data_IF_137089443246
#
_entry.id   IF_137089443246
#
_cell.length_a   1.000
_cell.length_b   1.000
_cell.length_c   1.000
_cell.angle_alpha   90.00
_cell.angle_beta   90.00
_cell.angle_gamma   90.00
#
_symmetry.space_group_name_H-M   'P 1'
#
loop_
_entity.id
_entity.type
_entity.pdbx_description
1 polymer ?
#
# COMPACT_ATOMS: atom_id res chain seq x y z
N UNK A 1 -20.93 -20.21 22.77
CA UNK A 1 -19.70 -21.39 22.43
C UNK A 1 -18.48 -21.38 21.68
N UNK A 2 -17.15 -21.96 22.96
CA UNK A 2 -16.03 -21.86 22.92
C UNK A 2 -15.65 -22.34 21.18
N UNK A 3 -15.49 -21.15 20.33
CA UNK A 3 -14.68 -21.79 19.03
C UNK A 3 -13.48 -22.79 19.18
N UNK A 4 -13.45 -24.07 18.70
CA UNK A 4 -12.68 -25.14 18.87
C UNK A 4 -11.92 -24.59 18.50
N UNK A 5 -10.43 -24.77 18.77
CA UNK A 5 -9.12 -24.36 18.15
C UNK A 5 -9.33 -24.59 17.04
N UNK A 6 -8.93 -24.38 16.24
CA UNK A 6 -9.06 -24.64 14.87
C UNK A 6 -7.59 -25.76 14.41
N UNK A 7 -7.53 -26.79 14.49
CA UNK A 7 -6.87 -28.11 14.33
C UNK A 7 -6.41 -28.13 12.71
N UNK A 8 -5.43 -27.25 11.99
CA UNK A 8 -5.09 -27.47 10.77
C UNK A 8 -4.24 -28.67 10.53
N UNK A 9 -4.28 -29.13 9.86
CA UNK A 9 -3.28 -30.85 9.53
C UNK A 9 -1.89 -30.56 8.85
N UNK A 10 -2.04 -29.42 7.81
CA UNK A 10 -0.95 -29.07 6.77
C UNK A 10 -0.11 -27.72 7.51
N UNK A 11 -0.51 -27.31 7.95
CA UNK A 11 -0.35 -26.00 8.86
C UNK A 11 0.08 -25.60 10.24
N UNK A 12 0.70 -25.23 10.30
CA UNK A 12 0.87 -24.34 11.97
C UNK A 12 0.82 -22.49 11.86
N UNK A 13 0.35 -22.66 13.27
CA UNK A 13 0.12 -20.94 13.53
C UNK A 13 0.47 -20.35 14.82
N UNK A 14 1.06 -19.44 14.77
CA UNK A 14 1.97 -18.72 15.71
C UNK A 14 1.51 -17.26 15.40
N UNK A 15 0.40 -17.23 16.78
CA UNK A 15 0.04 -15.43 17.10
C UNK A 15 1.12 -14.70 17.86
N UNK A 16 2.29 -15.30 18.54
CA UNK A 16 3.08 -14.71 19.57
C UNK A 16 4.65 -14.18 18.75
N UNK A 17 4.26 -14.84 17.03
CA UNK A 17 5.61 -14.75 16.41
C UNK A 17 6.14 -13.05 16.66
N UNK A 18 4.88 -11.98 16.33
CA UNK A 18 5.77 -10.38 16.88
C UNK A 18 4.70 -10.43 17.80
N UNK A 19 4.84 -9.34 18.71
CA UNK A 19 4.42 -8.42 20.54
C UNK A 19 3.47 -8.35 20.12
N UNK A 20 2.41 -7.90 18.81
CA UNK A 20 1.28 -6.96 18.27
C UNK A 20 0.37 -8.32 17.24
N UNK A 21 1.08 -9.58 17.43
CA UNK A 21 -0.26 -10.67 16.24
C UNK A 21 -0.07 -10.26 15.10
N UNK A 22 0.42 -9.42 14.74
CA UNK A 22 0.43 -8.54 13.55
C UNK A 22 1.79 -9.02 12.64
N UNK A 23 2.06 -9.80 11.62
CA UNK A 23 0.99 -10.51 11.15
C UNK A 23 0.99 -11.79 12.08
N UNK A 24 0.05 -12.39 11.38
CA UNK A 24 0.15 -14.11 11.91
C UNK A 24 1.30 -15.38 11.51
N UNK A 25 2.08 -15.35 11.95
CA UNK A 25 3.06 -16.56 11.31
C UNK A 25 2.45 -18.14 10.93
N UNK A 26 2.41 -18.17 9.59
CA UNK A 26 1.58 -19.53 9.21
C UNK A 26 3.19 -20.70 8.54
N UNK A 27 3.10 -21.47 9.01
CA UNK A 27 4.10 -22.48 8.71
C UNK A 27 3.79 -23.79 8.39
N UNK A 28 4.47 -24.40 7.39
CA UNK A 28 4.23 -25.85 7.25
C UNK A 28 4.38 -27.21 8.24
N UNK A 29 3.81 -28.19 8.33
CA UNK A 29 4.04 -28.88 9.18
C UNK A 29 4.65 -29.83 8.92
N UNK A 30 3.79 -31.03 7.79
CA UNK A 30 4.27 -31.98 6.98
C UNK A 30 5.26 -31.98 5.98
N UNK A 31 4.74 -30.95 4.90
CA UNK A 31 5.07 -30.92 3.92
C UNK A 31 5.57 -29.00 3.67
N UNK A 32 6.68 -29.07 2.49
CA UNK A 32 6.69 -27.42 2.57
C UNK A 32 6.07 -27.03 0.95
N UNK A 33 5.50 -28.02 0.00
CA UNK A 33 4.60 -27.68 -0.54
C UNK A 33 3.32 -27.61 -0.45
N UNK A 34 3.43 -25.70 -0.74
CA UNK A 34 2.15 -25.11 -0.18
C UNK A 34 0.93 -25.80 -1.15
N UNK A 35 1.15 -26.14 -2.25
CA UNK A 35 0.15 -26.92 -3.02
C UNK A 35 -0.58 -28.01 -2.02
N UNK A 36 -0.13 -28.83 -1.20
CA UNK A 36 -0.57 -29.88 -0.33
C UNK A 36 -1.27 -29.07 1.17
N UNK A 37 -0.86 -27.74 1.29
CA UNK A 37 -1.38 -27.29 2.21
C UNK A 37 -2.65 -26.05 2.07
N UNK A 38 -2.96 -25.92 0.30
CA UNK A 38 -3.95 -25.06 0.26
C UNK A 38 -5.14 -24.78 0.67
N UNK A 39 -5.71 -25.80 0.77
CA UNK A 39 -6.74 -26.16 1.63
C UNK A 39 -7.12 -25.43 2.84
N UNK A 40 -5.92 -26.11 4.18
CA UNK A 40 -5.87 -25.30 5.37
C UNK A 40 -5.56 -23.96 5.13
N UNK A 41 -4.50 -23.35 4.34
CA UNK A 41 -4.33 -22.48 4.07
C UNK A 41 -5.41 -20.93 3.80
N UNK A 42 -6.42 -21.70 2.77
CA UNK A 42 -7.88 -20.71 2.39
C UNK A 42 -7.94 -20.91 3.34
N UNK A 43 -8.87 -21.84 4.35
CA UNK A 43 -9.66 -22.07 5.51
C UNK A 43 -9.15 -20.73 6.22
N UNK A 44 -7.59 -21.09 6.65
CA UNK A 44 -7.20 -19.68 7.34
C UNK A 44 -7.27 -18.51 6.79
N UNK A 45 -7.28 -17.98 6.22
CA UNK A 45 -7.42 -16.77 5.58
C UNK A 45 -8.62 -16.34 5.66
N UNK A 46 -9.45 -17.34 5.40
CA UNK A 46 -11.10 -16.89 5.15
C UNK A 46 -11.77 -16.37 6.91
N UNK A 47 -11.11 -17.19 7.99
CA UNK A 47 -10.91 -16.49 9.35
C UNK A 47 -10.33 -15.82 9.84
N UNK A 48 -8.74 -15.79 9.53
CA UNK A 48 -7.93 -14.88 10.01
C UNK A 48 -7.50 -13.20 9.15
N UNK A 49 -7.83 -13.76 8.31
CA UNK A 49 -7.34 -12.11 7.21
C UNK A 49 -8.13 -11.38 8.10
N UNK A 50 -9.27 -11.05 7.79
CA UNK A 50 -10.30 -10.20 8.40
C UNK A 50 -9.66 -9.99 9.75
N UNK A 51 -9.71 -10.42 10.61
CA UNK A 51 -9.25 -10.18 12.20
C UNK A 51 -7.50 -9.61 12.33
N UNK A 52 -7.12 -10.43 11.84
CA UNK A 52 -5.47 -10.04 11.81
C UNK A 52 -4.74 -8.74 11.11
N UNK A 53 -5.46 -8.74 9.88
CA UNK A 53 -5.09 -7.56 8.81
C UNK A 53 -3.75 -7.88 8.25
N UNK A 54 -3.25 -9.18 8.48
CA UNK A 54 -2.17 -10.10 7.53
C UNK A 54 -1.70 -11.00 8.04
N UNK A 55 -1.19 -11.86 7.20
CA UNK A 55 -0.35 -13.16 7.20
C UNK A 55 1.17 -13.50 6.26
N UNK A 56 1.86 -14.16 7.57
CA UNK A 56 3.37 -14.21 6.62
C UNK A 56 3.25 -15.81 6.86
N UNK A 57 3.76 -16.26 5.57
CA UNK A 57 3.80 -17.79 5.11
C UNK A 57 5.37 -18.17 4.88
N UNK A 58 5.53 -18.69 5.82
CA UNK A 58 7.41 -19.08 5.98
C UNK A 58 7.53 -20.46 6.16
N UNK A 59 8.47 -21.36 4.95
CA UNK A 59 9.18 -22.15 5.01
C UNK A 59 8.12 -23.16 4.05
N UNK A 60 7.64 -22.37 3.61
CA UNK A 60 7.11 -23.14 2.09
C UNK A 60 8.14 -22.68 0.69
N UNK A 61 8.19 -23.55 0.21
CA UNK A 61 8.97 -24.13 -1.24
C UNK A 61 8.64 -23.06 -2.54
N UNK A 62 8.49 -21.82 -2.44
CA UNK A 62 8.12 -20.62 -3.42
C UNK A 62 9.45 -20.31 -3.71
N UNK A 63 9.50 -20.52 -5.04
CA UNK A 63 10.55 -19.89 -6.27
C UNK A 63 10.11 -19.13 -7.26
N UNK A 64 10.60 -18.12 -7.06
CA UNK A 64 10.52 -17.29 -7.84
C UNK A 64 8.58 -16.76 -8.36
N UNK A 65 9.28 -15.35 -9.29
CA UNK A 65 7.49 -14.76 -9.82
C UNK A 65 6.73 -16.23 -9.88
N UNK A 66 6.70 -17.11 -10.72
CA UNK A 66 6.22 -18.21 -11.33
C UNK A 66 5.39 -19.09 -10.11
N UNK A 67 6.04 -19.14 -9.53
CA UNK A 67 5.59 -20.08 -8.44
C UNK A 67 4.49 -19.13 -7.26
N UNK A 68 5.31 -17.86 -7.28
CA UNK A 68 4.53 -16.74 -6.28
C UNK A 68 2.77 -15.97 -7.34
N UNK A 69 3.17 -15.86 -8.79
CA UNK A 69 1.61 -15.97 -9.25
C UNK A 69 1.01 -16.74 -8.96
N UNK A 70 1.40 -18.11 -9.33
CA UNK A 70 0.37 -19.69 -9.14
C UNK A 70 0.14 -19.27 -7.16
N UNK A 71 0.92 -19.16 -6.82
CA UNK A 71 0.28 -19.12 -5.22
C UNK A 71 -0.69 -18.13 -5.17
N UNK A 72 -0.84 -16.90 -5.67
CA UNK A 72 -1.25 -15.70 -5.49
C UNK A 72 -2.89 -15.89 -6.23
N UNK A 73 -3.03 -16.77 -7.17
CA UNK A 73 -3.89 -16.83 -8.64
C UNK A 73 -4.80 -18.24 -7.62
N UNK A 74 -3.88 -18.59 -6.74
CA UNK A 74 -4.77 -19.85 -6.08
C UNK A 74 -6.33 -19.64 -5.13
N UNK A 75 -5.74 -18.59 -4.45
CA UNK A 75 -7.15 -17.71 -3.90
C UNK A 75 -8.36 -17.14 -4.99
N UNK A 76 -8.50 -17.26 -6.04
CA UNK A 76 -9.68 -17.78 -7.08
C UNK A 76 -9.77 -16.07 -6.93
N UNK A 77 -8.71 -15.27 -7.52
CA UNK A 77 -9.19 -13.80 -8.05
C UNK A 77 -8.29 -13.46 -9.08
N UNK A 78 -8.65 -12.74 -10.16
CA UNK A 78 -7.37 -12.12 -11.14
C UNK A 78 -6.86 -11.27 -10.18
N UNK A 79 -5.29 -11.77 -11.23
CA UNK A 79 -4.41 -10.59 -10.47
C UNK A 79 -4.51 -8.81 -11.48
N UNK A 80 -4.78 -8.01 -10.24
CA UNK A 80 -5.17 -6.91 -10.72
C UNK A 80 -3.65 -6.20 -11.86
N UNK A 81 -3.90 -5.62 -12.65
CA UNK A 81 -2.72 -5.00 -13.70
C UNK A 81 -1.87 -3.44 -13.08
N UNK A 82 -1.52 -2.54 -12.73
CA UNK A 82 -0.77 -1.42 -12.23
C UNK A 82 -1.29 -0.48 -12.99
N UNK A 83 -2.58 -0.40 -13.09
CA UNK A 83 -2.73 1.02 -13.74
C UNK A 83 -2.69 2.33 -12.66
N UNK A 84 -2.29 3.52 -13.65
CA UNK A 84 -2.44 5.22 -12.53
C UNK A 84 -1.17 4.96 -11.99
N UNK A 85 -0.24 4.52 -11.99
CA UNK A 85 0.86 4.08 -11.42
C UNK A 85 1.32 5.78 -10.87
N UNK A 86 1.59 5.59 -9.21
CA UNK A 86 2.30 6.33 -8.54
C UNK A 86 3.45 6.04 -8.02
N UNK A 87 4.28 4.85 -8.94
CA UNK A 87 6.11 4.54 -8.14
C UNK A 87 6.27 4.17 -10.18
N UNK A 88 7.49 4.19 -9.79
CA UNK A 88 8.07 2.61 -11.28
C UNK A 88 7.91 1.57 -10.76
N UNK A 89 7.07 0.92 -11.19
CA UNK A 89 7.31 -0.81 -11.06
C UNK A 89 7.90 -1.27 -12.52
N UNK A 90 8.61 -2.53 -12.24
CA UNK A 90 8.33 -3.36 -13.84
C UNK A 90 8.11 -4.68 -13.65
N UNK A 91 6.91 -4.77 -14.42
CA UNK A 91 6.29 -6.01 -14.16
C UNK A 91 7.19 -7.33 -14.37
N UNK A 92 6.88 -8.36 -13.79
CA UNK A 92 7.97 -9.72 -13.65
C UNK A 92 6.99 -10.39 -14.42
N UNK A 93 6.22 -10.98 -14.13
CA UNK A 93 5.21 -11.84 -15.02
C UNK A 93 3.99 -11.29 -14.75
N UNK A 94 2.71 -11.73 -15.45
CA UNK A 94 1.49 -10.99 -15.82
C UNK A 94 0.90 -11.29 -14.20
N UNK A 95 0.35 -9.93 -13.88
CA UNK A 95 0.23 -9.07 -12.68
C UNK A 95 0.48 -9.21 -11.41
N UNK A 96 2.45 -9.60 -12.02
CA UNK A 96 3.14 -9.13 -10.32
C UNK A 96 4.51 -8.40 -11.13
N UNK A 97 4.25 -7.77 -9.71
CA UNK A 97 5.45 -6.25 -10.40
C UNK A 97 6.84 -6.58 -9.50
N UNK A 98 7.84 -5.63 -9.53
CA UNK A 98 8.77 -5.27 -8.35
C UNK A 98 7.85 -4.04 -7.55
N UNK A 99 8.41 -4.36 -6.45
CA UNK A 99 8.34 -3.56 -5.48
C UNK A 99 8.83 -2.20 -5.75
N UNK A 100 8.33 -1.32 -5.46
CA UNK A 100 8.65 0.35 -5.71
C UNK A 100 10.27 0.19 -5.43
N UNK A 101 10.92 0.99 -6.83
CA UNK A 101 12.08 0.76 -7.12
C UNK A 101 12.53 2.63 -6.29
N UNK A 102 12.63 2.23 -5.05
CA UNK A 102 13.10 3.23 -4.37
C UNK A 102 15.11 3.21 -3.67
N UNK A 103 15.57 4.38 -3.68
CA UNK A 103 16.48 4.57 -3.34
C UNK A 103 17.05 3.41 -2.05
N UNK A 104 17.97 2.54 -1.90
CA UNK A 104 18.24 1.35 -0.76
C UNK A 104 18.56 2.47 1.39
N UNK A 105 18.78 3.61 1.02
CA UNK A 105 18.97 4.61 1.70
C UNK A 105 17.91 5.48 1.99
N UNK A 106 16.94 5.25 1.69
CA UNK A 106 15.66 6.01 2.04
C UNK A 106 14.05 5.20 2.28
N UNK A 107 13.57 5.17 3.09
CA UNK A 107 12.61 4.93 3.77
C UNK A 107 11.28 5.52 3.01
N UNK A 108 10.36 4.06 3.07
CA UNK A 108 9.12 4.12 2.43
C UNK A 108 8.05 4.56 3.21
N UNK A 109 7.48 5.36 3.19
CA UNK A 109 6.25 5.48 4.81
C UNK A 109 5.32 4.84 4.57
N UNK A 110 5.07 4.19 5.67
CA UNK A 110 3.45 3.54 6.09
C UNK A 110 2.54 3.96 5.29
N UNK A 111 1.90 3.05 4.28
CA UNK A 111 0.73 3.29 3.42
C UNK A 111 0.13 2.30 3.07
N UNK A 112 -1.48 2.46 2.77
CA UNK A 112 -2.31 1.83 2.02
C UNK A 112 -2.12 1.43 0.52
N UNK A 113 -2.22 0.62 -0.15
CA UNK A 113 -1.96 1.01 -1.44
C UNK A 113 -2.91 1.22 -1.82
N UNK A 114 -2.79 2.40 -3.00
CA UNK A 114 -3.98 2.81 -4.05
C UNK A 114 -4.95 4.32 -3.48
N UNK A 115 -4.41 4.19 -1.67
CA UNK A 115 -5.21 4.93 -0.98
C UNK A 115 -5.56 6.18 -1.22
N UNK A 116 -4.94 6.98 -2.16
CA UNK A 116 -4.63 8.32 -2.74
C UNK A 116 -6.06 8.31 -4.02
N UNK A 117 -6.66 7.28 -4.33
CA UNK A 117 -7.74 7.09 -5.10
C UNK A 117 -8.96 6.90 -4.63
N UNK A 118 -9.74 6.64 -5.68
CA UNK A 118 -11.37 6.20 -5.02
C UNK A 118 -11.48 4.33 -5.50
N UNK A 119 -10.64 4.13 -5.97
CA UNK A 119 -10.48 2.31 -6.08
C UNK A 119 -9.09 1.82 -5.89
N UNK A 120 -8.90 0.89 -5.13
CA UNK A 120 -7.85 0.16 -4.90
C UNK A 120 -7.80 -2.02 -5.09
N UNK A 121 -6.57 -2.67 -4.79
CA UNK A 121 -6.93 -3.73 -4.33
C UNK A 121 -7.62 -3.83 -2.85
N UNK A 122 -8.17 -4.80 -2.63
CA UNK A 122 -8.71 -5.53 -1.17
C UNK A 122 -7.56 -5.95 -0.66
N UNK A 123 -6.23 -7.26 -1.33
CA UNK A 123 -5.53 -7.89 -1.26
C UNK A 123 -4.28 -7.39 -1.45
N UNK A 124 -3.55 -7.53 -1.00
CA UNK A 124 -1.75 -7.17 -1.72
C UNK A 124 -0.76 -8.24 -0.86
N UNK A 125 0.44 -8.63 -1.99
CA UNK A 125 1.01 -9.95 -1.52
C UNK A 125 1.99 -9.23 -1.64
N UNK A 126 3.18 -9.89 -1.06
CA UNK A 126 4.73 -9.78 -0.75
C UNK A 126 4.98 -11.16 -1.19
N UNK A 127 6.54 -11.12 -1.76
CA UNK A 127 7.44 -12.39 -1.80
C UNK A 127 8.39 -11.61 -1.64
N UNK A 128 9.12 -12.43 -0.93
CA UNK A 128 11.06 -12.09 -0.48
C UNK A 128 11.62 -12.99 -1.76
N UNK A 129 12.09 -12.74 -2.46
CA UNK A 129 12.99 -13.79 -3.55
C UNK A 129 14.28 -13.69 -3.18
N UNK A 130 14.60 -12.59 -2.81
CA UNK A 130 16.13 -12.34 -2.13
C UNK A 130 16.21 -11.27 -0.65
N UNK A 131 16.62 -11.83 0.37
CA UNK A 131 16.42 -11.44 1.42
C UNK A 131 17.41 -10.22 1.92
N UNK A 132 17.79 -9.42 1.95
CA UNK A 132 18.39 -8.00 2.27
C UNK A 132 19.63 -8.65 3.29
N UNK A 133 20.66 -7.83 3.04
CA UNK A 133 21.68 -8.38 4.00
C UNK A 133 21.55 -8.08 5.65
N UNK A 134 21.15 -6.56 5.42
CA UNK A 134 20.54 -5.68 6.84
C UNK A 134 19.36 -5.20 6.59
N UNK A 135 18.32 -5.23 8.24
CA UNK A 135 17.62 -4.56 7.14
C UNK A 135 16.51 -4.45 6.35
N UNK A 136 16.20 -3.91 5.88
CA UNK A 136 14.96 -3.98 4.09
C UNK A 136 13.69 -4.82 4.41
N UNK A 137 12.98 -4.81 5.94
CA UNK A 137 12.12 -4.99 6.33
C UNK A 137 11.03 -4.44 5.71
N UNK A 138 9.88 -4.84 5.31
CA UNK A 138 8.27 -4.39 4.58
C UNK A 138 7.87 -4.39 5.93
N UNK A 139 7.96 -2.69 7.15
CA UNK A 139 6.79 -3.01 7.86
C UNK A 139 5.74 -2.76 7.73
N UNK A 140 4.74 -2.77 8.72
CA UNK A 140 3.46 -2.76 8.47
C UNK A 140 3.16 -2.25 9.48
N UNK A 141 1.43 -1.90 9.60
CA UNK A 141 0.71 -1.33 10.53
C UNK A 141 -0.91 -1.26 10.43
N UNK A 142 -1.37 -1.71 11.75
CA UNK A 142 -2.99 -2.05 11.34
C UNK A 142 -3.71 -0.42 11.66
N UNK A 143 -4.47 -0.44 10.66
CA UNK A 143 -5.03 0.65 10.20
C UNK A 143 -5.81 1.31 10.76
N UNK A 144 -6.77 0.31 11.55
CA UNK A 144 -7.93 0.76 12.73
C UNK A 144 -7.11 0.92 13.71
N UNK A 145 -6.16 0.54 14.17
CA UNK A 145 -5.34 1.00 15.25
C UNK A 145 -4.76 2.56 15.51
N UNK A 146 -4.34 2.70 14.24
CA UNK A 146 -4.09 4.13 13.61
C UNK A 146 -5.14 5.06 13.42
N UNK A 147 -6.04 4.64 13.63
CA UNK A 147 -7.47 5.18 13.14
C UNK A 147 -7.71 5.82 14.84
N UNK A 148 -7.87 5.10 15.88
CA UNK A 148 -8.07 4.84 16.86
C UNK A 148 -6.91 5.91 17.69
N UNK A 149 -5.67 5.95 17.04
CA UNK A 149 -4.63 6.92 18.24
C UNK A 149 -4.49 8.15 17.68
N UNK A 150 -4.90 8.48 16.48
CA UNK A 150 -4.59 9.91 15.85
C UNK A 150 -5.86 10.61 16.66
N UNK A 151 -5.21 11.95 17.10
CA UNK A 151 -5.94 12.70 17.90
C UNK A 151 -7.44 12.92 17.21
N UNK A 152 -8.60 12.78 17.84
CA UNK A 152 -9.90 12.96 17.80
C UNK A 152 -10.13 14.05 16.56
N UNK A 153 -9.51 15.33 16.88
CA UNK A 153 -9.83 16.37 16.59
C UNK A 153 -9.72 16.63 15.37
N UNK A 154 -8.18 16.18 15.28
CA UNK A 154 -7.25 15.54 13.68
C UNK A 154 -8.16 14.81 12.62
N UNK A 155 -8.27 13.67 13.14
CA UNK A 155 -9.19 12.81 12.92
C UNK A 155 -10.77 13.58 12.24
N UNK A 156 -11.80 14.24 13.10
CA UNK A 156 -12.97 14.86 12.49
C UNK A 156 -12.02 15.99 11.40
N UNK A 157 -11.64 16.96 11.79
CA UNK A 157 -11.22 17.74 10.27
C UNK A 157 -10.91 16.82 8.98
N UNK A 158 -9.93 15.70 8.81
CA UNK A 158 -9.35 14.95 7.65
C UNK A 158 -11.31 14.18 7.63
N UNK A 159 -12.30 13.88 8.23
CA UNK A 159 -13.24 13.42 7.79
C UNK A 159 -14.39 14.52 7.35
N UNK A 160 -14.67 15.60 8.20
CA UNK A 160 -15.03 16.69 7.42
C UNK A 160 -15.08 16.60 6.00
N UNK A 161 -13.58 17.40 6.08
CA UNK A 161 -13.54 18.12 4.71
C UNK A 161 -13.14 16.94 3.23
N UNK A 162 -12.05 15.79 3.79
CA UNK A 162 -11.73 15.05 2.98
C UNK A 162 -10.69 15.20 2.15
N UNK A 163 -9.71 14.85 1.46
CA UNK A 163 -8.48 15.34 0.67
C UNK A 163 -8.51 15.12 -0.51
N UNK A 164 -8.10 16.49 -0.96
CA UNK A 164 -7.64 16.84 -2.81
C UNK A 164 -6.44 16.72 -2.58
N UNK A 165 -6.05 15.28 -3.57
CA UNK A 165 -4.94 14.92 -4.19
C UNK A 165 -4.46 15.72 -5.91
N UNK A 166 -3.16 16.38 -5.35
CA UNK A 166 -2.93 17.13 -6.52
C UNK A 166 -2.01 16.83 -7.32
N UNK A 167 -1.35 16.12 -8.68
CA UNK A 167 -0.45 15.60 -9.07
C UNK A 167 -0.15 16.05 -10.56
N UNK A 168 1.11 16.91 -10.52
CA UNK A 168 1.61 17.68 -11.81
C UNK A 168 2.34 16.50 -12.43
N UNK A 169 2.49 16.30 -13.99
CA UNK A 169 3.08 15.23 -14.56
C UNK A 169 4.09 15.99 -15.41
N UNK A 170 4.97 16.45 -14.78
CA UNK A 170 5.93 17.32 -15.62
C UNK A 170 7.30 18.11 -14.74
N UNK A 171 7.63 18.30 -15.70
CA UNK A 171 9.40 18.99 -15.11
C UNK A 171 10.48 18.48 -14.37
N UNK A 172 9.99 16.79 -14.86
CA UNK A 172 11.21 15.96 -14.68
C UNK A 172 11.23 15.32 -13.46
N UNK A 173 10.59 15.71 -12.20
CA UNK A 173 10.65 15.75 -10.95
C UNK A 173 9.88 14.36 -10.53
N UNK A 174 8.66 13.79 -11.12
CA UNK A 174 8.00 12.68 -11.03
C UNK A 174 7.65 11.87 -12.06
N UNK A 175 6.80 10.80 -12.69
CA UNK A 175 6.69 10.03 -13.29
C UNK A 175 5.68 11.23 -14.71
N UNK A 176 6.40 10.97 -15.61
CA UNK A 176 5.43 11.57 -16.99
C UNK A 176 4.27 10.83 -16.92
N UNK A 177 3.23 12.00 -17.66
CA UNK A 177 1.89 11.16 -17.45
C UNK A 177 1.91 10.00 -18.71
N UNK A 178 2.84 9.56 -19.74
CA UNK A 178 2.56 8.49 -20.33
C UNK A 178 2.92 7.17 -19.45
N UNK A 179 3.82 7.96 -18.81
CA UNK A 179 4.39 6.43 -17.30
C UNK A 179 3.08 6.13 -16.45
N UNK A 180 2.49 7.40 -15.98
CA UNK A 180 1.44 7.08 -15.01
C UNK A 180 0.04 6.28 -15.11
N UNK A 181 0.18 6.89 -16.55
CA UNK A 181 -1.29 6.24 -17.40
C UNK A 181 -1.15 5.16 -18.60
N UNK A 182 0.42 4.60 -18.49
CA UNK A 182 0.38 3.77 -19.51
C UNK A 182 -0.30 3.74 -21.27
N UNK A 183 -0.12 4.89 -21.52
CA UNK A 183 -0.35 5.60 -23.18
C UNK A 183 0.11 6.89 -23.23
N UNK A 184 0.61 7.21 -24.44
CA UNK A 184 0.63 8.39 -25.46
C UNK A 184 -0.54 9.06 -25.75
N UNK A 185 -1.56 8.65 -25.77
CA UNK A 185 -2.90 9.61 -26.23
C UNK A 185 -3.63 10.00 -24.95
N UNK A 186 -4.17 11.21 -25.02
CA UNK A 186 -4.57 12.50 -24.63
C UNK A 186 -6.39 11.90 -24.15
N UNK A 187 -6.58 11.12 -25.10
CA UNK A 187 -8.07 10.94 -25.25
C UNK A 187 -8.30 9.62 -24.38
N UNK A 188 -7.41 8.44 -24.31
CA UNK A 188 -7.47 7.74 -23.18
C UNK A 188 -7.13 7.95 -21.96
N UNK A 189 -6.17 8.93 -21.78
CA UNK A 189 -6.11 9.66 -20.62
C UNK A 189 -7.59 10.58 -19.42
N UNK A 190 -8.04 11.37 -21.23
CA UNK A 190 -9.22 12.01 -20.34
C UNK A 190 -10.58 11.16 -20.31
N UNK A 191 -11.10 9.44 -21.16
CA UNK A 191 -11.40 8.93 -20.69
C UNK A 191 -11.30 8.19 -19.67
N UNK A 192 -10.18 7.73 -19.02
CA UNK A 192 -10.08 7.58 -17.57
C UNK A 192 -10.01 8.21 -17.02
N UNK A 193 -9.81 9.56 -16.82
CA UNK A 193 -9.90 10.64 -15.49
C UNK A 193 -11.33 10.87 -15.29
N UNK A 194 -11.98 10.65 -16.69
CA UNK A 194 -13.95 10.68 -16.51
C UNK A 194 -14.70 9.76 -15.66
N UNK A 195 -13.63 8.50 -16.09
CA UNK A 195 -14.46 7.69 -15.28
C UNK A 195 -14.02 6.80 -13.63
N UNK A 196 -13.09 7.66 -13.23
CA UNK A 196 -12.76 7.60 -12.08
C UNK A 196 -12.72 8.67 -11.30
N UNK A 197 -13.70 9.77 -11.70
CA UNK A 197 -13.67 10.95 -10.96
C UNK A 197 -12.36 12.06 -10.82
N UNK A 198 -11.57 12.00 -11.51
CA UNK A 198 -10.17 12.90 -11.60
C UNK A 198 -10.56 14.28 -12.68
N UNK A 199 -10.18 15.33 -12.29
CA UNK A 199 -10.27 16.03 -12.95
C UNK A 199 -8.88 16.13 -13.34
N UNK A 200 -9.13 16.46 -15.27
CA UNK A 200 -8.46 16.63 -15.88
C UNK A 200 -7.66 17.78 -16.48
N UNK A 201 -6.46 18.81 -16.26
CA UNK A 201 -6.49 19.24 -16.63
C UNK A 201 -5.04 19.53 -17.94
N UNK A 202 -4.79 19.95 -19.15
CA UNK A 202 -3.52 19.79 -19.65
C UNK A 202 -3.68 21.13 -19.97
N UNK A 203 -1.83 21.75 -19.48
CA UNK A 203 -0.79 23.05 -19.64
C UNK A 203 -0.59 23.18 -20.73
N UNK A 204 -0.45 24.43 -21.12
CA UNK A 204 -0.43 24.68 -22.27
C UNK A 204 1.13 24.37 -22.80
N UNK A 205 1.95 24.18 -22.33
CA UNK A 205 3.37 23.52 -22.70
C UNK A 205 3.16 21.81 -23.14
N UNK A 206 1.59 21.31 -22.46
CA UNK A 206 1.38 20.03 -22.92
C UNK A 206 1.26 18.71 -21.53
N UNK A 207 2.15 19.31 -20.75
CA UNK A 207 1.86 18.30 -19.49
C UNK A 207 0.54 18.84 -19.19
N UNK A 208 0.22 17.49 -18.62
CA UNK A 208 -1.06 17.48 -16.92
C UNK A 208 -0.61 17.55 -15.68
N UNK A 209 -2.03 18.25 -15.24
CA UNK A 209 -2.29 18.20 -13.86
C UNK A 209 -3.71 17.29 -13.54
N UNK A 210 -3.67 16.21 -12.65
CA UNK A 210 -4.87 15.31 -12.14
C UNK A 210 -4.90 15.70 -10.59
N UNK A 211 -6.44 16.29 -10.65
CA UNK A 211 -6.82 16.36 -9.08
C UNK A 211 -8.13 15.56 -8.81
N UNK A 212 -8.19 14.87 -7.43
CA UNK A 212 -9.13 14.00 -7.43
C UNK A 212 -9.15 14.72 -5.64
N UNK A 213 -10.47 14.81 -5.69
CA UNK A 213 -11.15 14.03 -4.13
C UNK A 213 -11.66 13.06 -3.52
N UNK A 214 -10.53 12.28 -2.17
CA UNK A 214 -10.48 11.51 -2.01
C UNK A 214 -11.27 11.45 -0.76
N UNK A 215 -11.25 9.93 -0.06
CA UNK A 215 -11.59 9.74 1.12
C UNK A 215 -10.27 10.15 2.19
N UNK A 216 -10.36 10.39 3.61
CA UNK A 216 -9.25 10.53 4.52
C UNK A 216 -9.78 9.08 5.22
N UNK A 217 -10.77 8.71 5.46
CA UNK A 217 -11.27 7.65 6.35
C UNK A 217 -12.16 6.88 5.54
N UNK A 218 -12.21 5.16 5.44
CA UNK A 218 -13.20 4.70 5.03
C UNK A 218 -13.78 3.52 5.92
N UNK A 219 -15.03 2.61 5.25
CA UNK A 219 -15.08 1.46 6.23
C UNK A 219 -14.93 0.31 5.55
N UNK A 220 -14.03 -0.50 5.94
CA UNK A 220 -13.70 -1.80 5.41
C UNK A 220 -15.04 -2.49 5.71
N UNK A 221 -15.10 -3.16 3.83
CA UNK A 221 -16.76 -3.42 3.26
C UNK A 221 -17.17 -4.59 3.91
N UNK A 222 -16.17 -6.00 4.60
CA UNK A 222 -16.28 -7.39 5.13
C UNK A 222 -16.65 -7.06 7.03
N UNK A 223 -15.42 -6.01 7.67
CA UNK A 223 -15.62 -5.82 8.77
C UNK A 223 -16.60 -4.56 9.82
N UNK A 224 -16.71 -3.94 8.52
CA UNK A 224 -17.06 -2.49 8.91
C UNK A 224 -16.85 -2.01 10.44
N UNK A 225 -15.58 -1.69 10.10
CA UNK A 225 -14.39 -0.99 11.43
C UNK A 225 -13.80 -0.23 10.33
N UNK A 226 -13.76 1.49 10.77
CA UNK A 226 -13.04 2.53 10.23
C UNK A 226 -11.57 2.42 10.43
N UNK A 227 -11.02 2.90 9.14
CA UNK A 227 -9.55 2.62 9.19
C UNK A 227 -9.13 4.32 8.81
N UNK A 228 -7.67 4.43 9.48
CA UNK A 228 -6.96 5.66 8.64
C UNK A 228 -6.71 5.08 7.31
N UNK A 229 -7.41 5.90 5.97
CA UNK A 229 -7.15 5.36 4.48
C UNK A 229 -6.98 6.23 3.60
N UNK A 230 -5.94 6.71 3.63
CA UNK A 230 -5.38 8.02 2.98
C UNK A 230 -3.72 7.82 3.00
N UNK A 231 -3.11 8.61 2.05
CA UNK A 231 -1.96 9.06 1.94
C UNK A 231 -1.28 10.70 2.04
N UNK A 232 -1.94 11.57 2.89
CA UNK A 232 -2.10 12.62 2.60
C UNK A 232 -0.76 12.94 3.67
N UNK A 233 -0.18 12.67 4.34
CA UNK A 233 1.22 12.43 4.86
C UNK A 233 1.95 12.01 4.29
N UNK A 234 2.26 11.14 3.03
CA UNK A 234 3.19 10.41 1.96
C UNK A 234 3.08 11.80 1.13
N UNK A 235 1.75 12.40 0.45
CA UNK A 235 1.66 13.14 -0.79
C UNK A 235 2.45 14.83 -0.44
N UNK A 236 1.86 15.06 1.27
CA UNK A 236 2.10 16.46 1.16
C UNK A 236 3.24 17.35 1.31
N UNK A 237 3.72 18.02 0.76
CA UNK A 237 4.85 18.53 0.59
C UNK A 237 5.90 18.69 1.72
N UNK A 238 5.28 18.55 3.26
CA UNK A 238 6.17 18.36 4.83
C UNK A 238 6.47 17.01 4.77
N UNK A 239 6.42 16.26 3.37
CA UNK A 239 7.32 14.78 3.78
C UNK A 239 8.62 15.01 3.31
N UNK A 240 9.19 16.36 2.39
CA UNK A 240 10.10 16.68 2.57
C UNK A 240 11.05 16.83 3.67
N UNK A 241 11.89 16.88 3.84
CA UNK A 241 13.12 17.60 4.98
C UNK A 241 12.60 19.30 4.26
N UNK A 242 12.79 20.10 4.91
CA UNK A 242 12.33 21.45 5.19
C UNK A 242 13.39 22.26 3.76
N UNK A 243 14.45 22.05 3.76
CA UNK A 243 15.88 23.13 2.93
C UNK A 243 15.26 22.23 1.67
N UNK A 244 14.80 20.60 1.28
CA UNK A 244 14.36 20.47 -0.07
C UNK A 244 13.17 21.20 0.07
N UNK A 245 12.30 21.06 0.53
CA UNK A 245 11.01 21.45 0.83
C UNK A 245 10.61 22.89 0.19
N UNK A 246 11.74 23.98 0.74
CA UNK A 246 12.18 25.34 0.15
C UNK A 246 12.53 25.40 -0.96
N UNK A 247 13.35 24.56 -1.65
CA UNK A 247 14.09 24.47 -2.74
C UNK A 247 13.19 24.08 -3.74
N UNK A 248 12.45 23.19 -3.53
CA UNK A 248 11.46 22.79 -4.43
C UNK A 248 10.29 23.89 -5.09
N UNK A 249 10.08 23.68 -4.05
CA UNK A 249 9.07 25.45 -3.85
C UNK A 249 9.73 26.80 -4.84
N UNK A 250 11.05 27.29 -4.14
CA UNK A 250 11.45 28.10 -5.21
C UNK A 250 11.68 27.80 -6.38
N UNK A 251 11.50 26.68 -7.40
CA UNK A 251 11.99 26.02 -8.26
C UNK A 251 10.34 26.11 -9.16
N UNK A 252 9.83 25.30 -8.59
CA UNK A 252 8.06 25.39 -9.33
C UNK A 252 7.16 26.05 -8.94
N UNK A 253 7.30 26.45 -7.78
CA UNK A 253 5.97 27.01 -7.24
C UNK A 253 5.12 26.14 -6.63
N UNK A 254 4.58 26.51 -5.40
CA UNK A 254 3.83 25.79 -4.60
C UNK A 254 2.57 25.12 -5.38
N UNK A 255 2.14 25.56 -6.56
CA UNK A 255 1.13 24.89 -7.34
C UNK A 255 1.49 23.95 -8.43
N UNK A 256 2.58 23.73 -8.71
CA UNK A 256 3.63 23.40 -9.80
C UNK A 256 4.54 21.71 -9.12
N UNK A 257 3.75 21.97 -7.49
CA UNK A 257 4.54 20.75 -7.34
C UNK A 257 4.43 19.23 -7.63
N UNK A 258 5.28 18.08 -7.83
CA UNK A 258 4.79 17.19 -8.85
C UNK A 258 3.61 16.52 -8.01
N UNK A 259 3.81 16.46 -6.53
CA UNK A 259 2.54 16.17 -5.76
C UNK A 259 2.38 16.63 -4.68
N UNK A 260 0.94 17.63 -4.64
CA UNK A 260 0.60 17.85 -2.97
C UNK A 260 -0.97 17.24 -2.63
N UNK A 261 -1.17 17.01 -1.21
CA UNK A 261 -2.91 17.19 -0.83
C UNK A 261 -3.02 18.33 -0.32
N UNK A 262 -4.40 19.01 -0.01
CA UNK A 262 -4.92 19.31 0.53
C UNK A 262 -6.45 19.23 1.44
N UNK A 263 -7.12 19.45 2.03
CA UNK A 263 -8.52 19.61 2.21
C UNK A 263 -9.10 19.21 0.96
N UNK A 264 -10.61 18.79 1.01
CA UNK A 264 -11.37 18.04 -0.34
C UNK A 264 -11.93 19.75 -0.45
N UNK A 265 -11.73 21.01 0.22
CA UNK A 265 -12.23 22.37 0.01
C UNK A 265 -11.24 22.97 -0.51
N UNK A 266 -9.86 22.83 -0.75
CA UNK A 266 -8.32 23.00 -1.46
C UNK A 266 -7.75 23.89 -0.13
N UNK A 267 -8.06 23.83 0.93
CA UNK A 267 -7.75 24.63 2.54
C UNK A 267 -6.60 23.94 2.65
N UNK A 268 -5.35 24.34 3.18
CA UNK A 268 -4.36 23.69 3.00
C UNK A 268 -4.07 22.69 4.68
N UNK A 269 -3.48 21.78 4.72
CA UNK A 269 -3.40 20.75 5.86
C UNK A 269 -2.29 21.32 6.80
N UNK A 270 -2.75 21.88 8.01
CA UNK A 270 -1.33 21.88 8.85
C UNK A 270 -0.10 20.75 8.94
N UNK A 271 0.62 21.51 8.43
CA UNK A 271 2.38 20.54 9.31
C UNK A 271 2.13 20.02 10.15
N UNK A 272 1.50 20.51 11.19
CA UNK A 272 1.75 20.28 12.78
C UNK A 272 0.51 18.53 13.05
N UNK A 273 -0.52 18.34 11.86
CA UNK A 273 -1.75 17.46 11.80
C UNK A 273 -1.03 16.32 11.35
N UNK A 274 -0.25 16.71 10.30
CA UNK A 274 0.75 15.70 9.83
C UNK A 274 1.83 14.72 9.80
N UNK A 275 2.50 15.60 10.91
CA UNK A 275 3.24 15.34 11.65
C UNK A 275 3.17 14.36 13.14
N UNK A 276 1.58 14.57 13.82
CA UNK A 276 1.34 13.89 14.70
C UNK A 276 0.77 12.70 13.97
N UNK A 277 0.29 12.28 12.16
CA UNK A 277 0.28 11.50 11.57
C UNK A 277 1.23 10.66 11.58
N UNK A 278 2.18 11.51 11.23
CA UNK A 278 3.96 10.04 11.40
C UNK A 278 4.26 9.56 11.97
N UNK A 279 4.03 10.20 13.50
CA UNK A 279 4.28 9.95 14.59
C UNK A 279 3.26 8.68 15.53
N UNK A 280 1.90 8.63 15.01
CA UNK A 280 1.62 7.44 15.41
C UNK A 280 1.59 6.79 14.19
N UNK A 281 2.11 6.53 13.28
CA UNK A 281 2.00 5.46 12.20
C UNK A 281 3.64 4.97 12.52
N UNK A 282 4.55 5.35 12.86
CA UNK A 282 5.98 4.99 13.49
C UNK A 282 5.76 4.17 14.79
N UNK A 283 4.65 5.09 15.71
CA UNK A 283 4.23 4.42 17.34
C UNK A 283 3.54 2.85 16.51
N UNK A 284 2.65 2.62 15.76
CA UNK A 284 2.14 1.66 15.31
C UNK A 284 2.87 0.47 14.30
N UNK A 285 3.83 1.10 14.33
CA UNK A 285 4.68 0.12 13.31
C UNK A 285 4.89 -0.82 13.47
N UNK A 286 4.91 -2.29 13.29
CA UNK A 286 5.55 -3.63 13.15
C UNK A 286 6.54 -4.19 12.10
N UNK A 287 7.49 -4.71 12.72
CA UNK A 287 8.60 -4.90 11.87
C UNK A 287 8.87 -6.74 12.18
N UNK A 288 9.90 -7.64 10.93
CA UNK A 288 10.67 -8.63 11.23
C UNK A 288 10.97 -8.76 10.19
N UNK A 289 12.15 -9.27 10.24
CA UNK A 289 13.30 -9.69 9.11
C UNK A 289 12.53 -10.58 8.09
N UNK A 290 12.75 -10.72 6.71
CA UNK A 290 12.36 -11.24 5.80
C UNK A 290 13.25 -12.08 5.68
N UNK A 291 12.53 -13.50 5.07
CA UNK A 291 13.56 -14.70 4.97
C UNK A 291 13.00 -15.28 3.41
N UNK A 292 14.20 -15.46 2.68
CA UNK A 292 13.66 -15.91 1.22
C UNK A 292 13.05 -17.38 1.36
N UNK A 293 11.57 -16.94 0.33
CA UNK A 293 10.62 -17.80 0.19
C UNK A 293 9.57 -17.47 0.86
N UNK A 294 9.87 -16.21 1.85
CA UNK A 294 8.64 -15.84 2.22
C UNK A 294 7.66 -15.36 1.44
N UNK A 295 6.23 -15.24 1.90
CA UNK A 295 5.03 -14.64 1.38
C UNK A 295 4.56 -13.75 2.58
N UNK A 296 4.09 -12.43 2.50
CA UNK A 296 3.22 -11.54 3.30
C UNK A 296 1.67 -11.18 2.59
N UNK A 297 0.78 -12.21 3.24
CA UNK A 297 -0.92 -11.72 2.66
C UNK A 297 -0.92 -10.47 3.78
N UNK A 298 -1.46 -9.11 3.08
CA UNK A 298 -2.28 -8.31 3.64
C UNK A 298 -3.84 -7.81 3.09
N UNK A 299 -4.71 -7.54 4.03
CA UNK A 299 -5.58 -7.11 3.53
C UNK A 299 -5.45 -5.63 4.10
N UNK A 300 -5.19 -4.82 2.52
CA UNK A 300 -4.83 -3.44 1.93
C UNK A 300 -5.49 -2.10 2.89
N UNK A 301 -6.92 -2.55 3.03
CA UNK A 301 -7.64 -1.75 4.20
C UNK A 301 -6.86 -2.10 5.62
N UNK A 302 -6.74 -2.99 6.09
CA UNK A 302 -6.45 -3.21 7.47
C UNK A 302 -5.31 -3.11 8.31
N UNK A 303 -3.98 -3.12 6.77
CA UNK A 303 -2.47 -3.21 7.69
C UNK A 303 -1.96 -2.17 6.16
N UNK A 304 -1.73 -1.23 6.83
CA UNK A 304 -0.29 -0.38 5.80
C UNK A 304 0.59 -0.91 6.13
N UNK A 305 1.23 -0.71 4.80
CA UNK A 305 3.02 -1.14 5.16
C UNK A 305 3.65 -0.31 4.26
N UNK A 306 5.05 -0.21 4.30
CA UNK A 306 6.12 0.66 3.72
C UNK A 306 7.59 -0.46 3.57
N UNK A 307 8.30 0.66 3.68
CA UNK A 307 9.53 -0.53 3.40
C UNK A 307 11.13 0.54 3.92
N UNK A 308 11.78 -0.28 4.80
CA UNK A 308 12.70 0.13 6.01
C UNK A 308 14.00 0.62 4.97
N UNK A 309 15.30 1.00 5.25
CA UNK A 309 16.91 1.36 4.90
C UNK A 309 17.01 -0.08 4.32
N UNK A 310 18.13 -0.45 3.77
CA UNK A 310 18.68 -1.47 3.54
C UNK A 310 20.05 -1.84 2.88
N UNK A 311 20.43 -2.55 2.96
CA UNK A 311 22.09 -3.15 2.50
C UNK A 311 22.50 -4.08 1.51
N UNK A 312 23.21 -3.66 0.72
CA UNK A 312 23.29 -5.44 -0.58
C UNK A 312 22.19 -5.40 -0.99
N UNK A 313 22.16 -6.50 -1.34
CA UNK A 313 21.12 -7.20 -2.60
C UNK A 313 19.63 -6.90 -1.67
N UNK A 314 18.60 -7.00 -2.59
CA UNK A 314 17.31 -6.96 -2.12
C UNK A 314 16.22 -7.87 -3.12
N UNK A 315 15.00 -8.68 -3.23
CA UNK A 315 14.50 -8.04 -4.30
C UNK A 315 12.75 -8.71 -3.46
N UNK A 316 11.89 -7.77 -3.06
CA UNK A 316 10.61 -8.27 -3.09
C UNK A 316 9.39 -7.60 -4.23
N UNK A 317 9.28 -9.12 -4.70
CA UNK A 317 7.98 -8.75 -5.62
C UNK A 317 6.33 -8.80 -5.19
N UNK A 318 5.57 -8.18 -5.65
CA UNK A 318 4.30 -7.76 -5.36
C UNK A 318 3.24 -7.85 -6.40
N UNK A 319 2.27 -8.54 -5.78
CA UNK A 319 0.91 -9.19 -6.29
C UNK A 319 -0.52 -8.81 -6.13
N UNK A 320 -1.54 -7.99 -6.53
CA UNK A 320 -2.94 -7.24 -6.00
C UNK A 320 -3.90 -7.78 -6.84
N UNK A 321 -4.97 -7.93 -5.52
CA UNK A 321 -6.15 -8.91 -6.47
C UNK A 321 -7.26 -8.19 -5.41
N UNK A 322 -8.53 -8.67 -6.27
CA UNK A 322 -9.83 -7.80 -5.79
C UNK A 322 -9.81 -6.66 -5.68
N UNK A 323 -10.23 -5.62 -6.77
CA UNK A 323 -10.49 -4.41 -7.01
C UNK A 323 -11.52 -3.97 -5.85
N UNK A 324 -11.79 -2.93 -5.61
CA UNK A 324 -12.64 -1.89 -4.64
C UNK A 324 -12.97 -0.79 -5.38
N UNK A 325 -14.12 -0.24 -5.38
CA UNK A 325 -13.99 0.89 -5.50
C UNK A 325 -15.37 1.61 -4.08
N UNK A 326 -14.54 2.63 -3.67
CA UNK A 326 -15.80 3.40 -2.85
C UNK A 326 -16.40 4.16 -4.12
N UNK A 327 -18.09 3.93 -3.92
CA UNK A 327 -18.96 4.68 -5.17
C UNK A 327 -19.13 5.91 -4.04
N UNK A 328 -18.82 6.86 -4.83
CA UNK A 328 -19.84 8.11 -4.59
C UNK A 328 -21.10 8.20 -3.46
#
# INVERSE_FOLDING_TARGET
MPINPLTFKSISIDHHFHPTGLPVLVQPINSPDWRACIDDIKQLVEQQLHVQGGLLFRGFAIKGAEEFNAFARAFGHDLLNYDYASTPRNEVSSGVYTSTEYPAHQVIPLHNEQAYTLSWPLKIWFHCEVAPEQNGETPIADSRLVYKKIDPAIRERFVEHGLLYIRNYGNGLDLSWQQAFGTSDKAQVEAFCTQHHIECIWKEDGELQTKQVCQAVSTHPVTHEQVWFNQAHLFHISNLDEHIRDTLISIVGEENLPRNVYYGDGSPIKDQDLQHIREVLEQCQVSFAWQQGDIMMLDNMLAAHGRSTFSGARKVIVAMAQGYSEQP
#
